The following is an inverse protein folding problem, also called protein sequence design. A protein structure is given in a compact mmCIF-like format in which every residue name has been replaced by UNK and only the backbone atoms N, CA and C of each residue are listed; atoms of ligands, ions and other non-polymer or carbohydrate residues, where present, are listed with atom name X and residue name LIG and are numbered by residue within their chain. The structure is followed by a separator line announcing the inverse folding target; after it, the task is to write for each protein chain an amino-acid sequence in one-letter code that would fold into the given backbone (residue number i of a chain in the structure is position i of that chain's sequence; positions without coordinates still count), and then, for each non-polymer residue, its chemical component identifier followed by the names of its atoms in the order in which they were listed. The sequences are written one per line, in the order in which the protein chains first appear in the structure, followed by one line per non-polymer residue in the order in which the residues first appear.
data_IF_945917723361
#
_entry.id   IF_945917723361
#
_cell.length_a   1.000
_cell.length_b   1.000
_cell.length_c   1.000
_cell.angle_alpha   90.00
_cell.angle_beta   90.00
_cell.angle_gamma   90.00
#
_symmetry.space_group_name_H-M   'P 1'
#
loop_
_entity.id
_entity.type
_entity.pdbx_description
1 polymer ?
#
# COMPACT_ATOMS: atom_id res chain seq x y z
N UNK A 1 -0.70 3.16 28.52
CA UNK A 1 -0.12 4.37 27.70
C UNK A 1 0.46 4.76 27.97
N UNK A 2 1.56 4.44 27.26
CA UNK A 2 1.52 4.98 25.70
C UNK A 2 2.56 3.86 25.23
N UNK A 3 3.12 2.87 24.43
CA UNK A 3 3.63 2.10 23.81
C UNK A 3 3.65 2.74 22.46
N UNK A 4 3.06 3.37 22.44
CA UNK A 4 2.38 4.11 20.51
C UNK A 4 2.98 5.17 20.77
N UNK A 5 3.29 5.89 22.02
CA UNK A 5 3.44 7.69 22.09
C UNK A 5 4.99 7.80 21.58
N UNK A 6 6.37 6.95 21.95
CA UNK A 6 7.28 6.67 21.38
C UNK A 6 7.94 6.47 20.53
N UNK A 7 7.55 5.44 19.41
CA UNK A 7 7.93 5.68 18.16
C UNK A 7 7.89 7.23 17.90
N UNK A 8 9.13 7.24 17.91
CA UNK A 8 9.84 8.91 17.93
C UNK A 8 9.37 9.43 16.28
N UNK A 9 8.82 10.49 16.11
CA UNK A 9 8.19 10.96 15.30
C UNK A 9 8.93 10.94 13.96
N UNK A 10 10.12 10.88 13.83
CA UNK A 10 10.92 10.46 12.79
C UNK A 10 10.55 8.94 12.21
N UNK A 11 10.41 8.29 13.32
CA UNK A 11 10.30 6.81 12.61
C UNK A 11 8.89 6.69 11.84
N UNK A 12 7.98 7.51 12.55
CA UNK A 12 6.38 7.72 11.87
C UNK A 12 6.41 8.30 10.31
N UNK A 13 7.12 9.31 10.16
CA UNK A 13 7.67 9.95 9.02
C UNK A 13 8.03 8.84 7.99
N UNK A 14 9.41 8.24 8.57
CA UNK A 14 9.91 7.23 7.55
C UNK A 14 8.83 5.89 6.82
N UNK A 15 8.01 5.50 7.91
CA UNK A 15 6.84 4.48 7.90
C UNK A 15 6.15 4.81 7.40
N UNK A 16 5.50 6.38 7.49
CA UNK A 16 4.45 7.14 6.32
C UNK A 16 4.77 6.93 5.03
N UNK A 17 6.37 7.81 4.67
CA UNK A 17 7.17 7.70 3.32
C UNK A 17 7.07 6.60 2.59
N UNK A 18 7.88 5.65 3.33
CA UNK A 18 7.76 3.83 2.38
C UNK A 18 6.69 3.32 2.55
N UNK A 19 5.59 3.59 3.16
CA UNK A 19 4.46 3.27 2.82
C UNK A 19 3.54 3.86 1.56
N UNK A 20 3.22 5.30 1.42
CA UNK A 20 3.33 6.09 0.73
C UNK A 20 4.16 5.76 -0.94
N UNK A 21 5.40 5.12 -1.13
CA UNK A 21 6.58 4.52 -2.03
C UNK A 21 5.76 3.19 -2.95
N UNK A 22 5.49 2.36 -1.26
CA UNK A 22 4.74 0.98 -2.21
C UNK A 22 3.29 1.28 -2.25
N UNK A 23 2.53 2.05 -2.11
CA UNK A 23 1.05 2.49 -2.70
C UNK A 23 1.46 3.00 -3.94
N UNK A 24 2.06 4.02 -4.55
CA UNK A 24 2.42 4.33 -5.93
C UNK A 24 2.73 3.17 -7.01
N UNK A 25 3.70 2.48 -6.29
CA UNK A 25 4.15 1.14 -6.80
C UNK A 25 3.15 0.26 -6.82
N UNK A 26 2.52 -0.09 -6.17
CA UNK A 26 1.28 -0.94 -6.02
C UNK A 26 0.31 -0.53 -7.15
N UNK A 27 -0.28 0.56 -7.15
CA UNK A 27 -1.22 1.08 -8.06
C UNK A 27 -0.32 1.03 -9.90
N UNK A 28 1.23 1.66 -10.06
CA UNK A 28 1.54 1.33 -10.76
C UNK A 28 1.81 0.11 -11.79
N UNK A 29 2.34 -1.06 -10.70
CA UNK A 29 2.17 -2.69 -10.93
C UNK A 29 0.90 -3.08 -11.59
N UNK A 30 -0.25 -2.61 -10.73
CA UNK A 30 -1.78 -3.21 -11.36
C UNK A 30 -2.20 -1.94 -12.47
N UNK A 31 -1.56 -1.10 -12.70
CA UNK A 31 -2.20 -0.32 -14.35
C UNK A 31 -1.14 -1.17 -15.29
N UNK A 32 0.27 -1.83 -15.01
CA UNK A 32 0.79 -2.47 -16.00
C UNK A 32 -0.14 -3.64 -16.51
N UNK A 33 0.06 -4.34 -15.31
CA UNK A 33 -0.39 -5.56 -15.69
C UNK A 33 -2.03 -5.26 -16.64
N UNK A 34 -2.75 -4.65 -16.10
CA UNK A 34 -4.18 -4.12 -16.72
C UNK A 34 -3.53 -3.91 -18.78
N UNK A 35 -2.61 -3.17 -18.18
CA UNK A 35 -2.30 -2.60 -19.84
C UNK A 35 -1.31 -4.10 -20.92
N UNK A 36 -0.74 -5.21 -20.25
CA UNK A 36 -0.47 -6.29 -20.49
C UNK A 36 -1.54 -7.29 -21.15
N UNK A 37 -2.67 -7.02 -19.91
CA UNK A 37 -3.46 -8.23 -20.35
C UNK A 37 -4.41 -7.34 -21.55
N UNK A 38 -4.64 -6.75 -21.77
CA UNK A 38 -5.29 -5.66 -23.01
C UNK A 38 -6.79 -5.14 -22.51
N UNK A 39 -6.73 -5.10 -21.19
CA UNK A 39 -7.70 -4.51 -20.13
C UNK A 39 -7.36 -3.52 -19.71
N UNK A 40 -8.93 -2.66 -19.79
CA UNK A 40 -8.67 -1.11 -19.25
C UNK A 40 -8.69 -1.17 -17.07
N UNK A 41 -9.55 -2.33 -16.67
CA UNK A 41 -10.09 -2.01 -15.54
C UNK A 41 -10.21 -4.50 -15.20
N UNK A 42 -9.69 -4.25 -13.90
CA UNK A 42 -9.72 -5.87 -13.55
C UNK A 42 -11.18 -6.56 -13.69
N UNK A 43 -12.30 -5.64 -13.35
CA UNK A 43 -13.30 -6.28 -13.50
C UNK A 43 -14.49 -5.46 -13.69
N UNK A 44 -15.81 -5.19 -14.03
CA UNK A 44 -16.78 -4.56 -14.02
C UNK A 44 -17.62 -4.99 -13.21
N UNK A 45 -17.17 -5.29 -11.98
CA UNK A 45 -18.37 -5.94 -10.71
C UNK A 45 -18.82 -4.56 -10.22
N UNK A 46 -18.26 -3.10 -10.26
CA UNK A 46 -19.12 -2.12 -9.85
C UNK A 46 -19.57 -1.33 -10.89
N UNK A 47 -21.16 -0.99 -11.68
CA UNK A 47 -21.22 -0.56 -12.70
C UNK A 47 -21.18 0.34 -12.85
N UNK A 48 -20.06 1.22 -13.80
CA UNK A 48 -19.62 2.39 -14.37
C UNK A 48 -18.38 2.75 -13.57
N UNK A 49 -17.94 1.82 -12.16
CA UNK A 49 -16.65 2.40 -11.69
C UNK A 49 -15.63 1.39 -11.41
N UNK A 50 -15.59 0.21 -12.03
CA UNK A 50 -14.54 -0.32 -12.49
C UNK A 50 -14.60 -1.87 -11.47
N UNK A 51 -13.28 -2.58 -11.48
CA UNK A 51 -13.18 -3.64 -10.35
C UNK A 51 -12.43 -3.37 -9.05
N UNK A 52 -13.27 -3.81 -8.21
CA UNK A 52 -12.86 -3.70 -6.71
C UNK A 52 -10.83 -3.92 -6.50
N UNK A 53 -10.70 -4.78 -7.47
CA UNK A 53 -9.17 -4.73 -7.56
C UNK A 53 -8.72 -3.74 -7.69
N UNK A 54 -9.30 -2.52 -8.53
CA UNK A 54 -8.53 -1.09 -8.98
C UNK A 54 -8.49 0.00 -7.49
N UNK A 55 -8.95 -0.59 -6.44
CA UNK A 55 -9.64 0.01 -5.31
C UNK A 55 -8.64 -0.51 -4.32
N UNK A 56 -8.34 -1.36 -4.25
CA UNK A 56 -7.09 -1.71 -3.30
C UNK A 56 -6.07 -2.29 -3.79
N UNK A 57 -5.73 -1.91 -5.13
CA UNK A 57 -4.09 -2.43 -5.50
C UNK A 57 -2.98 -1.96 -5.24
N UNK A 58 -3.46 -0.70 -4.65
CA UNK A 58 -2.11 0.67 -3.89
C UNK A 58 -2.13 -0.33 -2.52
N UNK A 59 -3.23 -0.31 -2.08
CA UNK A 59 -3.43 -0.55 0.02
C UNK A 59 -2.39 -2.89 -0.15
N UNK A 60 -2.83 -2.96 -1.39
CA UNK A 60 -2.45 -4.51 -1.46
C UNK A 60 -1.04 -4.11 -1.30
N UNK A 61 -0.28 -2.89 -1.79
CA UNK A 61 1.24 -2.98 -1.75
C UNK A 61 1.91 -2.43 -0.82
N UNK A 62 0.78 -1.89 -0.05
CA UNK A 62 1.02 -0.34 1.05
C UNK A 62 1.19 -1.30 2.26
N UNK A 63 0.17 -2.44 2.42
CA UNK A 63 -0.48 -2.74 3.77
C UNK A 63 0.84 -3.83 4.60
N UNK A 64 1.53 -4.52 3.36
CA UNK A 64 2.19 -5.62 3.89
C UNK A 64 3.49 -4.82 3.88
N UNK A 65 4.08 -3.74 3.37
CA UNK A 65 5.50 -2.80 3.68
C UNK A 65 4.84 -2.15 4.60
N UNK A 66 3.87 -1.54 5.18
CA UNK A 66 3.51 -1.23 7.01
C UNK A 66 3.96 -1.65 8.15
N UNK A 67 3.19 -3.08 7.63
CA UNK A 67 3.42 -3.95 8.58
C UNK A 67 4.83 -4.49 9.04
N UNK A 68 5.74 -4.61 7.85
CA UNK A 68 6.80 -5.46 7.67
C UNK A 68 8.23 -4.25 8.42
N UNK A 69 7.64 -2.95 7.62
CA UNK A 69 8.77 -1.64 8.96
C UNK A 69 7.92 -1.49 9.97
N UNK A 70 7.08 -1.55 10.95
CA UNK A 70 6.86 -1.52 12.38
C UNK A 70 7.63 -2.83 12.84
N UNK A 71 7.11 -4.25 12.14
CA UNK A 71 7.60 -5.06 12.94
C UNK A 71 9.53 -5.11 12.60
N UNK A 72 10.12 -4.62 11.58
CA UNK A 72 11.69 -4.50 12.18
C UNK A 72 11.73 -3.21 12.98
N UNK A 73 11.03 -2.12 12.95
CA UNK A 73 11.30 -0.83 13.79
C UNK A 73 11.07 -1.68 15.85
N UNK A 74 10.25 -2.40 15.62
CA UNK A 74 9.91 -2.51 16.75
C UNK A 74 10.81 -3.75 17.09
N UNK A 75 11.64 -4.76 16.75
CA UNK A 75 12.64 -5.66 16.57
C UNK A 75 14.15 -5.15 16.84
N UNK A 76 14.21 -3.58 16.55
CA UNK A 76 15.58 -3.12 16.78
C UNK A 76 15.67 -1.99 17.82
N UNK A 77 14.31 -1.83 18.69
CA UNK A 77 14.19 -0.62 19.35
C UNK A 77 13.42 -1.84 21.09
#
# INVERSE_FOLDING_TARGET
MSFIGEIETLSLYFVLLVGALFSVLGDAFASLFKRISGAKDFSNLIPGHGGVLDRIDSHMACFPAFLFIIYLINAFF
#
